data_IF_611891019549
#
_entry.id   IF_611891019549
#
_cell.length_a   1.000
_cell.length_b   1.000
_cell.length_c   1.000
_cell.angle_alpha   90.00
_cell.angle_beta   90.00
_cell.angle_gamma   90.00
#
_symmetry.space_group_name_H-M   'P 1'
#
loop_
_entity.id
_entity.type
_entity.pdbx_description
1 polymer ?
#
# COMPACT_ATOMS: atom_id res chain seq x y z
N UNK A 1 -17.95 -15.16 -7.87
CA UNK A 1 -16.78 -14.99 -8.05
C UNK A 1 -16.33 -14.08 -8.63
N UNK A 2 -15.69 -12.93 -8.46
CA UNK A 2 -15.06 -11.76 -9.12
C UNK A 2 -14.16 -12.61 -9.84
N UNK A 3 -14.47 -11.97 -11.20
CA UNK A 3 -13.42 -12.35 -12.44
C UNK A 3 -12.27 -11.48 -12.19
N UNK A 4 -11.13 -11.95 -12.18
CA UNK A 4 -10.03 -10.67 -12.04
C UNK A 4 -9.95 -10.16 -13.21
N UNK A 5 -9.47 -8.50 -12.87
CA UNK A 5 -9.23 -8.01 -14.63
C UNK A 5 -7.91 -8.27 -15.42
N UNK A 6 -8.45 -8.52 -16.61
CA UNK A 6 -7.41 -8.29 -17.93
C UNK A 6 -6.55 -7.46 -17.67
N UNK A 7 -4.85 -7.42 -17.97
CA UNK A 7 -4.19 -6.09 -17.93
C UNK A 7 -4.58 -4.39 -18.40
N UNK A 8 -5.28 -4.90 -19.47
CA UNK A 8 -5.86 -3.68 -19.90
C UNK A 8 -6.92 -2.85 -18.83
N UNK A 9 -7.82 -3.71 -18.61
CA UNK A 9 -9.04 -3.25 -17.50
C UNK A 9 -7.99 -3.05 -16.17
N UNK A 10 -6.98 -3.55 -15.78
CA UNK A 10 -6.24 -3.86 -14.33
C UNK A 10 -5.74 -2.27 -14.22
N UNK A 11 -5.30 -1.61 -15.90
CA UNK A 11 -4.53 -0.12 -15.84
C UNK A 11 -5.34 0.51 -16.12
N UNK A 12 -6.81 0.77 -16.50
CA UNK A 12 -7.61 1.52 -16.56
C UNK A 12 -8.14 1.67 -14.98
N UNK A 13 -8.61 0.74 -14.19
CA UNK A 13 -8.87 1.00 -13.06
C UNK A 13 -8.51 1.13 -12.31
N UNK A 14 -6.85 1.07 -12.73
CA UNK A 14 -6.32 1.52 -11.42
C UNK A 14 -6.20 2.97 -11.56
N UNK A 15 -6.11 3.40 -12.92
CA UNK A 15 -6.07 5.21 -13.02
C UNK A 15 -7.32 6.02 -12.94
N UNK A 16 -8.80 5.02 -13.10
CA UNK A 16 -9.45 5.65 -12.26
C UNK A 16 -10.27 5.60 -11.28
N UNK A 17 -9.63 4.32 -10.42
CA UNK A 17 -10.45 3.78 -9.45
C UNK A 17 -9.39 3.74 -8.28
N UNK A 18 -7.80 4.09 -8.17
CA UNK A 18 -6.85 3.78 -7.08
C UNK A 18 -6.98 3.31 -5.87
N UNK A 19 -8.24 3.40 -5.28
CA UNK A 19 -8.37 3.26 -3.77
C UNK A 19 -8.89 1.19 -3.76
N UNK A 20 -9.90 1.42 -4.60
CA UNK A 20 -10.16 0.11 -4.66
C UNK A 20 -9.15 -1.36 -5.04
N UNK A 21 -7.50 -0.39 -5.89
CA UNK A 21 -6.71 -2.04 -5.76
C UNK A 21 -6.15 -1.74 -4.49
N UNK A 22 -5.89 -0.57 -3.45
CA UNK A 22 -5.38 -0.62 -1.99
C UNK A 22 -6.38 -1.07 -1.61
N UNK A 23 -7.76 -0.91 -0.87
CA UNK A 23 -8.72 -2.21 -0.59
C UNK A 23 -8.40 -3.31 -0.71
N UNK A 24 -7.92 -3.74 -1.95
CA UNK A 24 -8.08 -4.62 -3.47
C UNK A 24 -9.82 -4.98 -2.72
N UNK A 25 -10.27 -4.27 -3.97
CA UNK A 25 -11.87 -4.47 -4.33
C UNK A 25 -12.23 -5.09 -5.75
N UNK A 26 -13.22 -5.31 -6.48
CA UNK A 26 -13.20 -5.58 -7.73
C UNK A 26 -12.65 -6.88 -8.24
N UNK A 27 -11.90 -6.50 -9.42
CA UNK A 27 -11.25 -7.20 -9.97
C UNK A 27 -9.73 -7.45 -9.65
N UNK A 28 -9.10 -6.25 -8.91
CA UNK A 28 -7.84 -6.40 -8.68
C UNK A 28 -7.22 -7.42 -7.68
N UNK A 29 -8.15 -8.14 -7.56
CA UNK A 29 -8.13 -9.50 -6.45
C UNK A 29 -7.62 -10.70 -6.94
N UNK A 30 -6.33 -11.57 -6.30
CA UNK A 30 -6.34 -13.12 -6.49
C UNK A 30 -6.52 -13.36 -5.06
N UNK A 31 -7.40 -13.87 -4.51
CA UNK A 31 -7.90 -14.04 -3.39
C UNK A 31 -6.90 -15.66 -3.08
N UNK A 32 -5.89 -15.51 -2.22
CA UNK A 32 -5.53 -16.84 -1.46
C UNK A 32 -6.30 -16.99 -0.51
N UNK A 33 -6.22 -18.77 -0.34
CA UNK A 33 -7.40 -18.95 0.69
C UNK A 33 -5.96 -18.84 2.85
N UNK A 34 -5.40 -18.31 2.34
CA UNK A 34 -5.04 -17.88 4.34
C UNK A 34 -5.50 -16.39 4.82
N UNK A 35 -6.22 -15.95 4.51
CA UNK A 35 -7.07 -15.24 5.42
C UNK A 35 -6.01 -13.99 6.25
N UNK A 36 -4.66 -13.98 5.37
CA UNK A 36 -3.94 -12.55 6.40
C UNK A 36 -3.67 -11.65 5.07
N UNK A 37 -2.09 -11.35 5.74
CA UNK A 37 -1.20 -10.00 5.38
C UNK A 37 -0.33 -10.60 3.95
N UNK A 38 -0.77 -11.69 3.60
CA UNK A 38 0.25 -12.15 2.19
C UNK A 38 -1.01 -11.96 1.20
N UNK A 39 -1.80 -11.28 1.07
CA UNK A 39 -2.49 -10.84 0.00
C UNK A 39 -1.97 -9.38 -0.31
N UNK A 40 -1.54 -8.06 0.30
CA UNK A 40 -1.01 -7.11 -0.23
C UNK A 40 -0.10 -7.17 -1.22
N UNK A 41 1.11 -8.20 -0.48
CA UNK A 41 2.23 -8.22 -0.76
C UNK A 41 2.39 -8.29 -2.69
N UNK A 42 1.63 -9.84 -2.98
CA UNK A 42 1.54 -10.04 -4.48
C UNK A 42 1.22 -9.33 -5.60
N UNK A 43 -0.23 -8.38 -4.98
CA UNK A 43 -0.87 -6.76 -5.39
C UNK A 43 0.03 -6.21 -5.96
N UNK A 44 0.87 -6.02 -4.69
CA UNK A 44 2.25 -4.98 -4.84
C UNK A 44 3.16 -5.15 -5.34
N UNK A 45 3.01 -6.42 -5.82
CA UNK A 45 4.52 -7.23 -6.77
C UNK A 45 4.11 -6.94 -8.32
N UNK A 46 2.43 -6.79 -8.23
CA UNK A 46 1.77 -6.96 -9.52
C UNK A 46 2.12 -5.63 -10.41
N UNK A 47 1.43 -4.60 -9.48
CA UNK A 47 1.51 -3.19 -9.50
C UNK A 47 3.54 -2.80 -9.76
N UNK A 48 4.31 -3.03 -9.62
CA UNK A 48 5.74 -3.02 -9.63
C UNK A 48 5.90 -3.68 -11.00
N UNK A 49 5.58 -4.58 -11.39
CA UNK A 49 5.78 -4.96 -12.59
C UNK A 49 5.12 -3.97 -14.04
N UNK A 50 3.92 -3.42 -13.55
CA UNK A 50 3.01 -2.62 -14.79
C UNK A 50 3.74 -1.37 -14.59
N UNK A 51 4.94 -0.84 -13.41
CA UNK A 51 5.60 0.62 -13.36
C UNK A 51 6.63 0.01 -14.13
N UNK A 52 7.51 -0.94 -13.90
CA UNK A 52 8.66 -1.12 -15.01
C UNK A 52 8.41 -1.96 -16.21
N UNK A 53 7.43 -2.05 -16.72
CA UNK A 53 7.07 -1.98 -18.17
C UNK A 53 6.65 -0.42 -18.34
N UNK A 54 6.66 0.83 -17.44
CA UNK A 54 6.02 1.83 -18.10
C UNK A 54 4.53 1.73 -18.49
N UNK A 55 3.89 1.35 -18.09
CA UNK A 55 2.17 0.78 -18.58
C UNK A 55 1.32 1.71 -17.07
N UNK A 56 2.41 1.91 -16.12
CA UNK A 56 1.97 2.94 -15.00
C UNK A 56 2.96 3.72 -14.75
N UNK A 57 2.64 5.17 -14.41
CA UNK A 57 4.12 5.78 -13.69
C UNK A 57 4.19 5.34 -12.63
N UNK A 58 5.51 6.18 -11.95
CA UNK A 58 5.21 6.10 -10.52
C UNK A 58 4.68 7.51 -9.89
N UNK A 59 4.76 8.10 -10.75
CA UNK A 59 3.58 9.60 -10.19
C UNK A 59 1.84 8.98 -10.25
N UNK A 60 1.43 8.04 -11.17
CA UNK A 60 -0.17 7.69 -10.97
C UNK A 60 -0.32 6.78 -9.63
N UNK A 61 1.28 5.92 -9.52
CA UNK A 61 1.14 5.29 -8.38
C UNK A 61 1.09 5.77 -6.58
N UNK A 62 1.74 7.31 -7.03
CA UNK A 62 2.32 8.01 -5.62
C UNK A 62 0.74 8.79 -5.85
N UNK A 63 0.38 9.17 -6.46
CA UNK A 63 -1.37 9.49 -6.79
C UNK A 63 -2.33 8.81 -6.37
N UNK A 64 -2.25 7.54 -6.71
CA UNK A 64 -3.33 6.95 -6.11
C UNK A 64 -3.39 6.11 -4.86
N UNK A 65 -1.79 6.29 -3.97
CA UNK A 65 -1.65 5.51 -3.14
C UNK A 65 -1.78 7.08 -1.57
N UNK A 66 -1.74 8.13 -2.29
CA UNK A 66 -2.27 8.96 -1.24
C UNK A 66 -4.02 9.34 -1.06
N UNK A 67 -4.32 9.39 -2.46
CA UNK A 67 -5.68 8.99 -2.48
C UNK A 67 -6.18 8.01 -1.54
N UNK A 68 -5.99 6.58 -1.47
CA UNK A 68 -6.04 5.74 -0.93
C UNK A 68 -6.30 6.28 1.12
N UNK A 69 -4.74 6.36 1.44
CA UNK A 69 -4.72 6.76 2.46
C UNK A 69 -5.40 8.30 3.00
N UNK A 70 -5.79 9.23 2.20
CA UNK A 70 -7.10 9.69 2.24
C UNK A 70 -8.07 9.46 2.55
N UNK A 71 -8.77 8.51 1.80
CA UNK A 71 -9.95 7.82 1.44
C UNK A 71 -10.24 7.30 2.93
N UNK A 72 -9.38 6.59 3.83
CA UNK A 72 -9.25 5.62 4.81
C UNK A 72 -9.93 6.22 6.04
N UNK A 73 -10.98 5.36 6.56
CA UNK A 73 -11.89 5.44 7.92
C UNK A 73 -10.85 5.58 8.83
N UNK A 74 -11.44 5.98 9.90
CA UNK A 74 -10.45 6.32 11.32
C UNK A 74 -10.77 5.30 12.27
N UNK A 75 -10.69 3.92 11.87
CA UNK A 75 -11.38 2.42 12.68
C UNK A 75 -10.50 2.08 12.17
N UNK A 76 -10.21 0.49 12.94
CA UNK A 76 -9.78 -0.87 12.49
C UNK A 76 -9.44 -1.39 11.48
N UNK A 77 -10.44 -1.28 10.59
CA UNK A 77 -10.86 -1.74 8.96
C UNK A 77 -9.46 -1.04 8.48
N UNK A 78 -10.24 0.55 8.14
CA UNK A 78 -9.04 1.26 7.34
C UNK A 78 -7.77 1.46 7.67
N UNK A 79 -7.22 1.29 9.39
CA UNK A 79 -6.13 1.43 9.80
C UNK A 79 -5.29 -0.42 9.36
N UNK A 80 -6.01 -1.77 9.61
CA UNK A 80 -5.77 -2.50 8.81
C UNK A 80 -5.59 -2.33 7.21
N UNK A 81 -6.17 -1.46 6.50
CA UNK A 81 -5.64 -1.74 5.32
C UNK A 81 -4.42 -0.63 4.89
N UNK A 82 -4.37 0.60 5.86
CA UNK A 82 -3.26 1.30 5.92
C UNK A 82 -1.63 0.77 6.01
N UNK A 83 -1.53 0.11 7.22
CA UNK A 83 -0.36 -0.75 7.92
C UNK A 83 0.08 -2.24 6.41
N UNK A 84 -1.19 -2.85 6.45
CA UNK A 84 -1.10 -3.98 5.09
C UNK A 84 -0.31 -3.41 4.08
N UNK A 85 -0.78 -2.13 3.11
CA UNK A 85 0.10 -1.91 2.47
C UNK A 85 1.48 -0.69 2.57
N UNK A 86 1.94 -0.59 3.69
CA UNK A 86 2.88 -0.01 4.18
C UNK A 86 3.98 -1.11 4.21
N UNK A 87 3.27 -2.34 4.67
CA UNK A 87 4.17 -3.62 5.00
C UNK A 87 4.56 -3.91 3.69
N UNK A 88 3.57 -4.22 2.99
CA UNK A 88 3.67 -4.63 1.73
C UNK A 88 4.58 -3.51 0.69
N UNK A 89 4.47 -2.28 0.89
CA UNK A 89 5.22 -1.51 -0.07
C UNK A 89 6.44 -2.01 0.17
N UNK A 90 7.22 -1.56 1.44
CA UNK A 90 8.62 -1.80 1.93
C UNK A 90 9.19 -3.46 1.63
N UNK A 91 8.26 -4.56 1.98
CA UNK A 91 8.86 -5.90 1.40
C UNK A 91 8.92 -6.23 -0.08
N UNK A 92 8.61 -5.17 -0.77
CA UNK A 92 8.94 -5.09 -2.19
C UNK A 92 9.86 -4.37 -2.50
N UNK A 93 9.74 -2.77 -1.75
CA UNK A 93 11.28 -2.04 -1.59
C UNK A 93 12.67 -2.68 -1.40
N UNK A 94 12.36 -3.31 -0.31
CA UNK A 94 13.26 -3.87 0.55
C UNK A 94 13.91 -4.96 0.10
N UNK A 95 13.52 -6.43 0.16
CA UNK A 95 13.88 -7.40 0.33
C UNK A 95 13.51 -7.97 -1.30
N UNK A 96 12.65 -7.72 -2.37
CA UNK A 96 12.46 -7.80 -3.97
C UNK A 96 13.49 -6.70 -4.63
N UNK A 97 13.79 -6.01 -3.09
CA UNK A 97 14.49 -4.55 -3.83
C UNK A 97 14.53 -3.98 -5.44
N UNK A 98 13.48 -3.84 -5.33
CA UNK A 98 12.31 -2.92 -6.30
C UNK A 98 12.99 -1.18 -5.81
N UNK A 99 13.91 -0.86 -7.44
CA UNK A 99 14.64 0.68 -7.24
C UNK A 99 13.18 1.49 -6.96
N UNK A 100 12.76 2.15 -5.61
CA UNK A 100 12.01 2.62 -5.94
C UNK A 100 12.42 3.92 -4.51
N UNK A 101 12.37 5.30 -4.48
CA UNK A 101 12.40 6.25 -3.13
C UNK A 101 11.47 5.76 -2.49
N UNK A 102 11.78 5.66 -1.02
CA UNK A 102 10.43 6.04 0.49
C UNK A 102 9.82 7.29 -0.49
N UNK A 103 8.84 6.73 -0.22
CA UNK A 103 7.29 7.52 -0.48
C UNK A 103 7.30 8.51 0.99
N UNK A 104 7.73 8.21 2.10
CA UNK A 104 7.18 8.52 3.13
C UNK A 104 8.52 9.00 4.01
N UNK A 105 9.86 9.07 3.38
CA UNK A 105 10.99 9.95 3.70
C UNK A 105 10.26 11.52 3.92
N UNK A 106 11.50 12.39 4.27
CA UNK A 106 11.30 13.58 4.85
C UNK A 106 10.71 14.15 3.11
N UNK A 107 9.94 14.90 2.91
CA UNK A 107 9.60 16.07 1.71
C UNK A 107 9.46 14.73 0.76
N UNK A 108 8.89 13.38 1.11
CA UNK A 108 8.34 12.57 -0.04
C UNK A 108 6.76 12.80 -0.28
N UNK A 109 6.20 12.73 -0.87
CA UNK A 109 4.64 12.78 -1.58
C UNK A 109 3.53 12.43 -0.79
N UNK A 110 3.69 10.81 0.08
CA UNK A 110 3.04 10.38 0.88
C UNK A 110 3.04 10.39 2.25
N UNK A 111 4.45 11.12 3.23
CA UNK A 111 4.77 11.21 4.21
C UNK A 111 3.24 12.35 4.82
N UNK A 112 2.68 13.39 4.58
CA UNK A 112 1.91 14.32 4.96
C UNK A 112 1.20 13.87 4.92
N UNK A 113 0.23 13.05 4.07
CA UNK A 113 -1.14 11.98 4.12
C UNK A 113 -0.99 11.21 4.96
N UNK A 114 -0.19 10.39 5.26
CA UNK A 114 0.32 9.62 6.21
C UNK A 114 0.53 9.81 7.68
N UNK A 115 0.90 11.06 7.90
CA UNK A 115 1.11 11.50 9.31
C UNK A 115 -0.34 12.32 9.92
N UNK A 116 -1.05 13.08 8.71
CA UNK A 116 -2.30 13.22 9.44
C UNK A 116 -3.32 12.12 9.36
N UNK A 117 -2.99 10.98 8.29
CA UNK A 117 -4.10 9.70 9.05
C UNK A 117 -3.95 9.43 10.07
N UNK A 118 -2.69 9.18 10.48
CA UNK A 118 -1.92 8.36 12.03
C UNK A 118 -2.37 9.39 12.86
N UNK A 119 -2.11 10.94 12.88
CA UNK A 119 -3.32 11.33 13.81
C UNK A 119 -4.24 11.63 14.25
N UNK A 120 -5.21 10.81 13.22
CA UNK A 120 -6.78 10.82 13.09
C UNK A 120 -7.12 9.50 13.84
N UNK A 121 -6.11 8.80 13.53
CA UNK A 121 -6.71 7.30 14.15
C UNK A 121 -6.39 6.95 15.55
N UNK A 122 -7.26 6.97 16.32
CA UNK A 122 -7.58 6.63 18.09
C UNK A 122 -7.18 5.19 18.40
N UNK A 123 -6.41 4.51 17.35
CA UNK A 123 -5.90 2.78 17.63
C UNK A 123 -4.86 2.28 18.48
N UNK A 124 -4.53 2.14 19.23
CA UNK A 124 -3.25 0.86 20.15
C UNK A 124 -2.99 0.17 19.11
N UNK A 125 -1.95 0.36 18.19
CA UNK A 125 -1.36 -0.73 16.72
C UNK A 125 0.22 -1.01 17.28
N UNK A 126 0.94 -0.70 18.76
CA UNK A 126 1.71 -0.72 19.26
C UNK A 126 2.45 -2.55 19.28
N UNK A 127 1.17 -3.30 19.62
CA UNK A 127 0.85 -4.92 19.57
C UNK A 127 0.77 -5.60 17.96
N UNK A 128 0.32 -4.56 16.76
CA UNK A 128 0.30 -4.77 15.59
C UNK A 128 0.86 -5.36 15.29
N UNK A 129 0.74 -7.00 14.32
CA UNK A 129 1.78 -7.49 13.63
C UNK A 129 2.49 -6.83 12.83
N UNK A 130 1.66 -6.21 12.32
CA UNK A 130 2.66 -4.80 10.89
C UNK A 130 3.27 -3.88 11.06
N UNK A 131 3.10 -3.10 12.58
CA UNK A 131 3.34 -1.99 12.72
C UNK A 131 5.05 -3.05 13.35
N UNK A 132 5.19 -3.86 14.48
CA UNK A 132 5.99 -4.82 14.99
C UNK A 132 7.08 -5.19 13.58
N UNK A 133 6.39 -5.24 12.43
CA UNK A 133 6.90 -5.88 11.24
C UNK A 133 8.27 -5.11 10.85
N UNK A 134 7.07 -3.68 10.30
CA UNK A 134 8.13 -2.62 9.85
C UNK A 134 8.92 -1.97 10.66
N UNK A 135 8.66 -2.01 12.23
CA UNK A 135 10.19 -1.58 13.07
C UNK A 135 10.72 -2.35 13.18
N UNK A 136 10.91 -3.35 12.82
CA UNK A 136 11.77 -4.93 13.29
C UNK A 136 12.85 -5.04 11.97
N UNK A 137 12.11 -5.33 11.18
CA UNK A 137 12.66 -5.94 9.64
C UNK A 137 13.32 -4.98 8.26
N UNK A 138 12.32 -3.38 8.58
CA UNK A 138 12.54 -2.63 8.11
C UNK A 138 13.36 -1.13 8.75
N UNK A 139 13.70 -1.00 9.94
CA UNK A 139 13.83 0.22 10.84
C UNK A 139 14.56 1.31 9.96
N UNK A 140 15.41 1.46 8.58
CA UNK A 140 15.67 2.20 8.10
C UNK A 140 14.74 3.02 7.47
N UNK A 141 13.20 2.71 7.35
CA UNK A 141 12.24 3.20 6.92
C UNK A 141 11.73 4.72 6.94
N UNK A 142 11.39 5.64 6.01
CA UNK A 142 10.94 6.87 6.63
C UNK A 142 9.28 7.13 7.24
N UNK A 143 8.93 5.99 7.03
CA UNK A 143 7.03 5.85 8.05
C UNK A 143 7.72 5.72 9.50
N UNK A 144 9.07 5.22 9.69
CA UNK A 144 9.27 4.95 11.12
C UNK A 144 9.24 5.81 11.83
N UNK A 145 9.49 7.03 11.18
CA UNK A 145 9.57 8.96 12.31
C UNK A 145 8.61 9.22 12.19
N UNK A 146 6.94 8.75 11.84
CA UNK A 146 5.38 9.13 11.81
C UNK A 146 4.51 8.18 12.28
N UNK A 147 5.07 6.31 12.05
CA UNK A 147 3.77 5.92 12.83
C UNK A 147 5.11 4.76 13.49
#
# INVERSE_FOLDING_TARGET
MNKSYSDSEFIHHFQTEPVKFFKGEAGFFYRQPDWGVHMYYPNMRIMFRYIKKNDISMNEYIDGFKRFISSLEDNESGFKHFESNICAFYQCMIDDGENIHDLFSVGAECREVAENYIKRVSIDYQDHHYYKTVKSDFPQTGINEIW
#
